data_IF_525520332345
#
_entry.id   IF_525520332345
#
_cell.length_a   1.000
_cell.length_b   1.000
_cell.length_c   1.000
_cell.angle_alpha   90.00
_cell.angle_beta   90.00
_cell.angle_gamma   90.00
#
_symmetry.space_group_name_H-M   'P 1'
#
loop_
_entity.id
_entity.type
_entity.pdbx_description
1 polymer ?
#
# COMPACT_ATOMS: atom_id res chain seq x y z
N UNK A 1 21.45 12.66 -3.29
CA UNK A 1 20.37 12.87 -1.86
C UNK A 1 22.00 11.68 -0.79
N UNK A 2 22.35 11.93 0.35
CA UNK A 2 22.76 10.67 0.63
C UNK A 2 22.19 9.61 1.04
N UNK A 3 22.49 8.60 1.20
CA UNK A 3 21.75 7.19 1.93
C UNK A 3 22.57 7.33 2.81
N UNK A 4 22.34 7.59 3.87
CA UNK A 4 22.74 7.22 5.15
C UNK A 4 22.44 5.37 4.98
N UNK A 5 23.74 4.84 5.32
CA UNK A 5 23.09 3.46 5.81
C UNK A 5 22.74 2.90 6.82
N UNK A 6 21.36 3.03 6.95
CA UNK A 6 20.58 2.16 8.10
C UNK A 6 20.58 0.65 8.24
N UNK A 7 21.32 0.43 8.88
CA UNK A 7 20.80 -1.10 9.55
C UNK A 7 19.25 -1.67 9.12
N UNK A 8 19.07 -2.56 8.06
CA UNK A 8 17.85 -2.87 7.46
C UNK A 8 16.69 -2.91 8.20
N UNK A 9 16.62 -2.18 9.21
CA UNK A 9 15.71 -1.97 10.16
C UNK A 9 14.62 -0.31 10.34
N UNK A 10 15.46 0.34 9.50
CA UNK A 10 15.48 1.99 9.28
C UNK A 10 14.29 1.84 8.48
N UNK A 11 12.84 2.66 8.89
CA UNK A 11 12.08 2.79 8.25
C UNK A 11 12.36 4.09 7.02
N UNK A 12 11.64 3.74 5.47
CA UNK A 12 11.95 5.12 4.43
C UNK A 12 10.79 5.28 4.22
N UNK A 13 10.64 6.33 3.50
CA UNK A 13 9.62 7.02 2.43
C UNK A 13 9.72 7.48 1.34
N UNK A 14 8.83 7.22 0.28
CA UNK A 14 8.53 7.40 -1.31
C UNK A 14 8.18 9.21 -1.26
N UNK A 15 9.05 9.96 -1.35
CA UNK A 15 8.24 11.35 -1.79
C UNK A 15 6.80 11.70 -2.98
N UNK A 16 7.54 10.76 -3.89
CA UNK A 16 6.44 10.42 -4.85
C UNK A 16 5.67 9.28 -4.68
N UNK A 17 4.54 9.13 -5.94
CA UNK A 17 3.80 7.87 -5.81
C UNK A 17 4.42 6.61 -6.51
N UNK A 18 4.34 5.95 -5.67
CA UNK A 18 4.62 4.70 -5.89
C UNK A 18 3.72 3.38 -6.68
N UNK A 19 4.39 3.03 -7.64
CA UNK A 19 3.33 2.24 -8.90
C UNK A 19 3.52 0.82 -8.68
N UNK A 20 2.41 0.12 -8.29
CA UNK A 20 2.62 -1.55 -8.37
C UNK A 20 1.72 -1.89 -9.30
N UNK A 21 1.91 -1.94 -10.88
CA UNK A 21 1.47 -2.51 -11.80
C UNK A 21 1.61 -4.24 -12.55
N UNK A 22 0.81 -4.34 -13.07
CA UNK A 22 1.06 -5.44 -13.98
C UNK A 22 2.16 -6.42 -13.46
N UNK A 23 2.35 -6.88 -12.28
CA UNK A 23 3.05 -7.78 -11.76
C UNK A 23 3.18 -9.07 -11.54
N UNK A 24 3.81 -9.91 -11.10
CA UNK A 24 4.07 -11.31 -10.99
C UNK A 24 3.82 -11.63 -9.93
N UNK A 25 4.21 -10.17 -9.11
CA UNK A 25 4.61 -10.41 -7.33
C UNK A 25 3.00 -11.17 -6.91
N UNK A 26 3.70 -11.64 -5.93
CA UNK A 26 2.14 -12.74 -4.86
C UNK A 26 2.30 -11.66 -3.79
N UNK A 27 3.05 -10.98 -3.53
CA UNK A 27 3.27 -10.35 -2.11
C UNK A 27 3.98 -8.68 -2.36
N UNK A 28 4.56 -7.96 -1.28
CA UNK A 28 5.39 -7.23 -1.02
C UNK A 28 5.90 -6.62 -0.44
N UNK A 29 6.30 -8.00 0.49
CA UNK A 29 7.41 -8.28 1.42
C UNK A 29 8.64 -7.20 1.87
N UNK A 30 9.31 -6.76 0.53
CA UNK A 30 10.42 -6.07 0.58
C UNK A 30 10.00 -4.61 0.83
N UNK A 31 8.65 -4.41 0.85
CA UNK A 31 7.94 -2.99 1.08
C UNK A 31 7.92 -2.75 3.09
N UNK A 32 8.53 -3.61 3.59
CA UNK A 32 8.36 -3.60 5.21
C UNK A 32 8.47 -2.66 5.83
N UNK A 33 9.56 -2.15 5.63
CA UNK A 33 10.32 -0.95 5.94
C UNK A 33 9.49 0.44 5.69
N UNK A 34 8.37 0.82 4.80
CA UNK A 34 7.71 1.66 3.95
C UNK A 34 7.14 2.43 5.01
N UNK A 35 7.15 3.31 5.07
CA UNK A 35 6.70 4.14 6.30
C UNK A 35 5.65 5.44 5.73
N UNK A 36 5.87 6.25 4.88
CA UNK A 36 5.11 7.15 4.27
C UNK A 36 5.55 7.20 2.41
N UNK A 37 4.50 7.37 1.96
CA UNK A 37 4.24 7.44 0.70
C UNK A 37 3.78 9.05 -0.05
N UNK A 38 3.91 9.68 -1.11
CA UNK A 38 3.63 10.58 -1.94
C UNK A 38 1.80 10.09 -2.26
N UNK A 39 1.63 9.13 -2.90
CA UNK A 39 0.98 8.24 -3.66
C UNK A 39 0.57 7.07 -3.51
N UNK A 40 -0.14 6.03 -3.15
CA UNK A 40 0.04 4.61 -3.88
C UNK A 40 -1.03 4.29 -4.97
N UNK A 41 -0.42 3.05 -6.14
CA UNK A 41 -1.21 2.74 -7.12
C UNK A 41 -0.82 1.41 -6.81
N UNK A 42 -2.25 0.04 -6.77
CA UNK A 42 -1.94 -1.34 -6.88
C UNK A 42 -3.03 -1.19 -8.12
N UNK A 43 -2.35 -1.66 -9.01
CA UNK A 43 -3.24 -1.72 -10.42
C UNK A 43 -2.63 -2.79 -11.51
N UNK A 44 -4.22 -3.87 -11.64
CA UNK A 44 -4.10 -4.68 -12.59
C UNK A 44 -2.82 -6.08 -12.16
N UNK A 45 -2.90 -6.56 -10.77
CA UNK A 45 -1.46 -7.25 -10.20
C UNK A 45 -2.32 -8.45 -10.15
N UNK A 46 -2.66 -8.89 -11.33
CA UNK A 46 -3.32 -10.68 -11.15
C UNK A 46 -3.17 -11.73 -9.84
N UNK A 47 -2.05 -11.58 -9.82
CA UNK A 47 -1.17 -12.77 -8.75
C UNK A 47 -1.50 -12.28 -7.37
N UNK A 48 -1.45 -11.13 -7.40
CA UNK A 48 -0.86 -10.61 -6.25
C UNK A 48 -2.57 -10.71 -4.98
N UNK A 49 -1.66 -11.43 -3.64
CA UNK A 49 -3.19 -12.26 -3.30
C UNK A 49 -2.91 -11.42 -1.60
N UNK A 50 -2.29 -10.36 -1.39
CA UNK A 50 -1.80 -9.82 -0.35
C UNK A 50 -0.81 -8.70 -0.33
N UNK A 51 -1.35 -6.94 0.42
CA UNK A 51 -0.39 -6.39 0.88
C UNK A 51 0.50 -6.26 2.05
N UNK A 52 0.42 -7.21 2.51
CA UNK A 52 1.17 -7.63 3.90
C UNK A 52 2.53 -6.21 4.33
N UNK A 53 3.05 -6.81 3.40
CA UNK A 53 4.91 -5.78 3.26
C UNK A 53 4.08 -4.22 3.54
N UNK A 54 2.90 -3.70 3.56
CA UNK A 54 2.60 -2.50 3.93
C UNK A 54 2.58 -2.35 4.78
N UNK A 55 2.72 -3.26 5.84
CA UNK A 55 2.48 -3.08 7.26
C UNK A 55 2.81 -1.81 8.32
N UNK A 56 3.96 -1.47 8.11
CA UNK A 56 4.55 -0.45 8.78
C UNK A 56 3.52 1.03 7.71
N UNK A 57 3.10 1.17 6.94
CA UNK A 57 3.06 2.25 6.22
C UNK A 57 1.59 2.96 6.73
N UNK A 58 1.92 4.58 7.14
CA UNK A 58 1.11 5.29 8.26
C UNK A 58 0.61 6.17 7.55
N UNK A 59 0.93 6.54 6.27
CA UNK A 59 0.12 7.72 5.37
C UNK A 59 0.98 7.94 4.17
N UNK A 60 -0.10 8.44 3.48
CA UNK A 60 -0.27 8.45 2.34
C UNK A 60 -0.54 9.81 1.65
N UNK A 61 0.00 10.75 1.28
CA UNK A 61 0.04 12.14 0.99
C UNK A 61 -1.18 12.32 -0.36
N UNK A 62 -1.27 11.54 -1.29
CA UNK A 62 -2.22 11.56 -2.19
C UNK A 62 -3.18 10.81 -2.37
N UNK A 63 -3.64 9.96 -3.32
CA UNK A 63 -4.45 8.84 -3.61
C UNK A 63 -3.58 7.61 -2.95
N UNK A 64 -4.96 6.83 -2.92
CA UNK A 64 -4.56 5.39 -2.79
C UNK A 64 -5.64 5.18 -3.20
N UNK A 65 -5.07 3.79 -5.04
CA UNK A 65 -5.90 3.24 -6.00
C UNK A 65 -5.64 1.78 -5.65
N UNK A 66 -6.54 1.39 -4.68
CA UNK A 66 -6.29 -0.06 -5.59
C UNK A 66 -7.28 -1.11 -6.35
N UNK A 67 -6.85 -1.07 -7.36
CA UNK A 67 -7.92 -1.83 -8.28
C UNK A 67 -7.56 -2.75 -9.61
N UNK A 68 -8.82 -3.09 -9.66
CA UNK A 68 -8.50 -4.10 -10.59
C UNK A 68 -7.10 -5.44 -10.36
N UNK A 69 -7.07 -5.77 -9.04
CA UNK A 69 -6.24 -6.65 -8.28
C UNK A 69 -7.71 -8.05 -8.46
N UNK A 70 -7.78 -8.86 -9.29
CA UNK A 70 -8.38 -9.87 -9.01
C UNK A 70 -8.08 -11.46 -7.84
N UNK A 71 -6.89 -11.83 -7.71
CA UNK A 71 -6.42 -12.28 -6.82
C UNK A 71 -6.34 -11.90 -4.97
N UNK A 72 -6.67 -10.11 -4.80
CA UNK A 72 -6.29 -9.65 -3.92
C UNK A 72 -7.76 -9.84 -2.99
N UNK A 73 -7.48 -10.44 -1.32
CA UNK A 73 -8.63 -10.87 -1.12
C UNK A 73 -8.94 -9.79 0.38
N UNK A 74 -8.01 -8.87 1.17
CA UNK A 74 -7.91 -8.54 1.72
C UNK A 74 -7.33 -6.97 1.90
N UNK A 75 -7.35 -6.00 2.29
CA UNK A 75 -6.49 -4.98 2.84
C UNK A 75 -5.17 -5.04 3.92
N UNK A 76 -5.51 -5.87 4.60
CA UNK A 76 -5.06 -6.09 5.84
C UNK A 76 -3.36 -5.60 6.48
N UNK A 77 -2.61 -5.30 5.25
CA UNK A 77 -1.17 -4.49 5.37
C UNK A 77 -1.52 -3.18 5.51
N UNK A 78 -2.48 -2.80 5.16
CA UNK A 78 -2.71 -1.34 5.39
C UNK A 78 -2.99 -0.92 6.96
N UNK A 79 -3.04 -1.76 7.81
CA UNK A 79 -3.69 -1.80 9.54
C UNK A 79 -3.08 -0.24 10.21
N UNK A 80 -2.33 0.24 10.03
CA UNK A 80 -1.57 1.20 10.51
C UNK A 80 -1.84 2.73 9.57
N UNK A 81 -2.68 2.35 8.75
CA UNK A 81 -2.35 3.35 7.76
C UNK A 81 -3.93 4.38 8.53
N UNK A 82 -3.31 5.41 8.43
CA UNK A 82 -4.25 6.55 9.27
C UNK A 82 -4.81 7.94 8.92
N UNK A 83 -3.91 8.54 7.66
CA UNK A 83 -4.00 9.17 6.84
C UNK A 83 -3.86 9.47 5.20
N UNK A 84 -4.91 9.45 4.71
CA UNK A 84 -4.95 9.59 3.25
C UNK A 84 -5.01 10.83 2.69
N UNK A 85 -4.24 11.64 1.86
CA UNK A 85 -4.40 13.27 1.82
C UNK A 85 -5.07 13.17 0.35
N UNK A 86 -5.44 12.54 -0.15
CA UNK A 86 -6.42 12.68 -1.35
C UNK A 86 -7.47 11.31 -1.68
N UNK A 87 -7.54 11.06 -2.90
CA UNK A 87 -8.78 10.30 -3.00
C UNK A 87 -8.66 8.95 -2.62
N UNK A 88 -9.32 7.81 -1.94
CA UNK A 88 -9.32 6.57 -1.78
C UNK A 88 -10.37 5.74 -2.83
N UNK A 89 -9.73 5.27 -3.61
CA UNK A 89 -10.44 4.35 -4.90
C UNK A 89 -10.26 3.08 -4.65
N UNK A 90 -10.87 2.17 -4.58
CA UNK A 90 -11.56 0.68 -4.52
C UNK A 90 -12.05 0.22 -5.33
N UNK A 91 -11.95 -0.60 -6.51
CA UNK A 91 -12.38 -1.09 -7.31
C UNK A 91 -12.03 -2.29 -8.22
N UNK A 92 -13.44 -2.97 -8.12
CA UNK A 92 -12.90 -4.13 -9.87
C UNK A 92 -11.74 -5.42 -8.71
N UNK A 93 -11.85 -5.35 -7.44
CA UNK A 93 -11.38 -6.28 -6.93
C UNK A 93 -11.67 -7.59 -6.75
N UNK A 94 -12.42 -8.30 -7.53
CA UNK A 94 -13.27 -9.25 -7.61
C UNK A 94 -13.31 -10.91 -6.26
N UNK A 95 -12.14 -10.99 -5.83
CA UNK A 95 -11.84 -11.29 -4.11
C UNK A 95 -11.79 -10.85 -2.97
N UNK A 96 -11.77 -9.71 -2.85
CA UNK A 96 -11.62 -8.35 -1.94
C UNK A 96 -12.73 -9.06 -1.09
N UNK A 97 -12.63 -9.44 0.23
CA UNK A 97 -13.86 -9.55 0.59
C UNK A 97 -13.73 -8.94 2.21
N UNK A 98 -12.93 -7.83 2.10
CA UNK A 98 -12.45 -7.54 3.51
C UNK A 98 -11.69 -5.96 3.64
N UNK A 99 -12.56 -4.79 4.25
CA UNK A 99 -12.07 -3.66 4.42
C UNK A 99 -10.84 -3.04 5.74
N UNK A 100 -11.06 -4.65 6.77
CA UNK A 100 -10.73 -3.97 8.27
C UNK A 100 -9.34 -3.37 8.04
N UNK A 101 -8.12 -3.62 7.53
CA UNK A 101 -7.32 -2.69 7.19
C UNK A 101 -7.41 -1.42 7.08
N UNK A 102 -8.36 -1.01 6.79
CA UNK A 102 -8.75 0.63 6.69
C UNK A 102 -9.62 1.13 7.91
N UNK A 103 -9.73 0.24 8.95
CA UNK A 103 -10.25 0.38 10.28
C UNK A 103 -9.47 2.13 10.37
N UNK A 104 -8.73 2.47 10.73
CA UNK A 104 -7.82 3.52 11.49
C UNK A 104 -7.58 4.71 10.43
N UNK A 105 -8.13 4.68 8.93
CA UNK A 105 -8.34 6.11 8.29
C UNK A 105 -9.14 6.57 8.60
N UNK A 106 -9.22 7.86 8.88
CA UNK A 106 -9.93 8.99 9.80
C UNK A 106 -10.33 10.25 8.89
N UNK A 107 -11.30 10.94 8.58
CA UNK A 107 -11.20 12.02 7.72
C UNK A 107 -10.75 13.55 8.58
N UNK A 108 -9.64 13.91 7.55
CA UNK A 108 -9.52 15.59 7.96
C UNK A 108 -10.34 16.43 8.04
#
# INVERSE_FOLDING_TARGET
IEALAGDGNSCFSISGKLVIERTTLTGLEDLRNLYSVGGLRVHSNLALTSLGGLCNLTRIEGDLEIVNNRALTNVDGLHNLTRIGGKLEIRDNASLTSLEGLRNVTRQ
#
